data_IF_027563099410
#
_entry.id   IF_027563099410
#
_cell.length_a   1.000
_cell.length_b   1.000
_cell.length_c   1.000
_cell.angle_alpha   90.00
_cell.angle_beta   90.00
_cell.angle_gamma   90.00
#
_symmetry.space_group_name_H-M   'P 1'
#
loop_
_entity.id
_entity.type
_entity.pdbx_description
1 polymer ?
#
# COMPACT_ATOMS: atom_id res chain seq x y z
N UNK A 1 -2.44 7.48 -25.79
CA UNK A 1 -2.25 7.59 -24.39
C UNK A 1 -1.94 6.31 -23.86
N UNK A 2 -0.50 6.56 -22.99
CA UNK A 2 -0.16 5.59 -22.66
C UNK A 2 -0.57 5.78 -20.69
N UNK A 3 -1.29 5.27 -20.05
CA UNK A 3 -1.21 4.88 -18.95
C UNK A 3 -0.56 4.20 -17.91
N UNK A 4 0.31 4.28 -16.99
CA UNK A 4 1.42 3.73 -16.20
C UNK A 4 1.05 3.18 -15.25
N UNK A 5 -0.61 3.12 -15.11
CA UNK A 5 -1.29 2.27 -13.79
C UNK A 5 -2.24 1.56 -14.29
N UNK A 6 -3.07 0.65 -13.89
CA UNK A 6 -3.86 -0.68 -13.49
C UNK A 6 -5.34 0.23 -13.91
N UNK A 7 -5.14 1.46 -13.02
CA UNK A 7 -6.60 2.45 -13.69
C UNK A 7 -6.58 3.07 -13.99
N UNK A 8 -8.28 2.67 -15.17
CA UNK A 8 -8.34 3.49 -16.18
C UNK A 8 -9.59 4.62 -16.30
N UNK A 9 -9.92 4.66 -14.88
CA UNK A 9 -11.20 5.23 -14.44
C UNK A 9 -10.85 6.76 -14.39
N UNK A 10 -9.92 7.31 -14.69
CA UNK A 10 -9.75 8.38 -15.00
C UNK A 10 -9.27 9.04 -16.49
N UNK A 11 -9.81 8.25 -17.47
CA UNK A 11 -9.97 8.58 -18.89
C UNK A 11 -11.47 8.09 -19.54
N UNK A 12 -12.11 9.06 -20.19
CA UNK A 12 -13.08 8.93 -21.24
C UNK A 12 -12.47 7.90 -22.40
N UNK A 13 -12.87 6.65 -21.97
CA UNK A 13 -12.49 5.72 -23.28
C UNK A 13 -13.46 5.85 -24.45
N UNK A 14 -14.75 6.79 -24.63
CA UNK A 14 -15.47 6.69 -25.56
C UNK A 14 -14.87 8.31 -26.35
N UNK A 15 -14.85 9.26 -25.80
CA UNK A 15 -14.21 10.29 -26.20
C UNK A 15 -12.96 10.11 -26.63
N UNK A 16 -11.69 9.44 -26.27
CA UNK A 16 -10.77 8.60 -26.78
C UNK A 16 -10.62 8.24 -27.99
N UNK A 17 -11.42 7.28 -28.31
CA UNK A 17 -12.55 6.59 -29.06
C UNK A 17 -12.74 7.43 -30.40
N UNK A 18 -14.23 8.58 -30.08
CA UNK A 18 -14.16 9.27 -31.05
C UNK A 18 -13.29 9.89 -31.74
N UNK A 19 -12.21 10.57 -30.93
CA UNK A 19 -10.99 11.01 -31.31
C UNK A 19 -9.83 10.67 -32.08
N UNK A 20 -10.17 9.27 -31.81
CA UNK A 20 -8.77 8.22 -33.14
C UNK A 20 -7.92 8.33 -31.51
N UNK A 21 -7.77 8.52 -30.46
CA UNK A 21 -6.63 8.21 -29.86
C UNK A 21 -6.87 7.08 -29.19
N UNK A 22 -5.48 6.46 -29.28
CA UNK A 22 -5.48 5.19 -28.95
C UNK A 22 -4.90 4.79 -27.21
N UNK A 23 -5.67 4.14 -26.49
CA UNK A 23 -5.33 4.29 -24.94
C UNK A 23 -4.65 2.81 -24.45
N UNK A 24 -3.62 3.31 -23.67
CA UNK A 24 -2.75 1.91 -23.62
C UNK A 24 -2.66 1.66 -22.01
N UNK A 25 -2.65 0.56 -21.28
CA UNK A 25 -3.02 0.53 -20.09
C UNK A 25 -1.53 -1.00 -19.49
N UNK A 26 -0.81 -0.53 -18.30
CA UNK A 26 -0.48 -2.04 -17.29
C UNK A 26 -1.69 -2.43 -16.50
N UNK A 27 -1.80 -3.99 -17.11
CA UNK A 27 -3.24 -3.95 -16.26
C UNK A 27 -2.70 -4.29 -14.94
N UNK A 28 -1.97 -5.28 -14.68
CA UNK A 28 -1.68 -5.76 -13.19
C UNK A 28 0.09 -5.15 -12.82
N UNK A 29 -0.03 -4.71 -11.44
CA UNK A 29 1.54 -4.61 -10.47
C UNK A 29 2.11 -6.17 -10.30
N UNK A 30 3.11 -6.33 -9.76
CA UNK A 30 3.37 -7.35 -9.18
C UNK A 30 2.68 -7.49 -7.92
N UNK A 31 1.81 -8.46 -7.86
CA UNK A 31 1.33 -9.27 -7.29
C UNK A 31 1.72 -9.93 -5.91
N UNK A 32 3.09 -9.69 -5.66
CA UNK A 32 4.04 -10.47 -4.38
C UNK A 32 4.23 -8.83 -4.15
N UNK A 33 4.60 -7.48 -4.65
CA UNK A 33 5.40 -6.21 -4.46
C UNK A 33 3.32 -5.43 -3.09
N UNK A 34 2.47 -5.99 -3.84
CA UNK A 34 1.66 -5.56 -2.89
C UNK A 34 1.10 -6.15 -1.63
N UNK A 35 1.49 -7.59 -1.59
CA UNK A 35 1.41 -8.42 -0.94
C UNK A 35 2.23 -8.39 0.48
N UNK A 36 3.37 -8.12 -0.15
CA UNK A 36 4.09 -7.40 0.87
C UNK A 36 4.50 -6.24 1.42
N UNK A 37 3.70 -5.31 0.90
CA UNK A 37 3.69 -4.18 1.29
C UNK A 37 2.30 -3.88 2.02
N UNK A 38 1.50 -4.88 2.15
CA UNK A 38 0.18 -4.83 2.84
C UNK A 38 0.86 -5.09 4.12
N UNK A 39 1.26 -6.71 4.14
CA UNK A 39 2.53 -7.19 5.54
C UNK A 39 2.85 -6.28 6.41
N UNK A 40 3.90 -5.32 5.27
CA UNK A 40 4.66 -4.33 5.64
C UNK A 40 3.95 -3.10 6.68
N UNK A 41 2.91 -3.14 6.31
CA UNK A 41 2.03 -1.90 6.58
C UNK A 41 1.16 -2.43 7.99
N UNK A 42 0.79 -3.91 7.96
CA UNK A 42 0.58 -4.66 9.22
C UNK A 42 1.02 -4.67 10.33
N UNK A 43 2.11 -4.89 10.18
CA UNK A 43 3.34 -5.08 11.42
C UNK A 43 3.91 -4.19 11.86
N UNK A 44 4.11 -2.89 10.90
CA UNK A 44 4.12 -1.31 11.05
C UNK A 44 3.22 -1.03 12.12
N UNK A 45 2.25 -0.87 12.09
CA UNK A 45 0.77 -0.25 13.20
C UNK A 45 0.68 -1.43 13.96
N UNK A 46 0.86 -2.63 13.94
CA UNK A 46 0.89 -3.87 14.91
C UNK A 46 2.01 -3.63 16.23
N UNK A 47 2.95 -3.12 15.62
CA UNK A 47 3.95 -2.90 16.39
C UNK A 47 4.56 -1.43 16.98
N UNK A 48 3.47 -0.49 16.32
CA UNK A 48 3.72 0.71 16.02
C UNK A 48 5.54 1.30 15.54
N UNK A 49 5.87 0.49 15.08
CA UNK A 49 7.03 1.43 14.36
C UNK A 49 7.17 2.33 13.80
N UNK A 50 6.42 3.08 13.27
CA UNK A 50 6.63 4.56 13.24
C UNK A 50 6.20 5.49 14.20
N UNK A 51 5.78 4.86 15.28
CA UNK A 51 6.05 6.08 16.38
C UNK A 51 7.27 5.48 16.92
N UNK A 52 7.62 4.59 16.75
CA UNK A 52 9.08 3.98 17.97
C UNK A 52 10.44 4.65 17.25
N UNK A 53 9.88 4.94 16.00
CA UNK A 53 11.15 5.75 14.77
C UNK A 53 11.05 6.69 15.39
N UNK A 54 9.83 7.88 15.53
CA UNK A 54 9.76 9.12 15.63
C UNK A 54 10.91 9.28 17.43
N UNK A 55 10.61 8.55 18.21
CA UNK A 55 10.99 8.96 19.59
C UNK A 55 12.61 8.20 19.53
N UNK A 56 13.39 7.30 18.78
CA UNK A 56 14.44 6.73 19.09
C UNK A 56 15.21 7.21 17.91
N UNK A 57 14.63 8.19 17.16
CA UNK A 57 15.59 9.36 16.35
C UNK A 57 15.88 10.37 17.16
N UNK A 58 15.21 10.85 18.21
CA UNK A 58 15.34 11.86 19.35
C UNK A 58 15.97 11.27 20.42
N UNK A 59 16.42 10.03 20.51
CA UNK A 59 17.18 9.16 21.99
C UNK A 59 16.32 9.02 22.67
N UNK A 60 15.01 9.34 22.34
CA UNK A 60 13.65 8.32 23.36
C UNK A 60 13.65 7.21 23.17
N UNK A 61 13.46 6.45 23.83
CA UNK A 61 13.77 4.69 23.95
C UNK A 61 12.50 4.35 24.92
N UNK A 62 11.62 5.27 25.36
CA UNK A 62 10.58 5.05 26.25
C UNK A 62 9.48 4.06 25.16
N UNK A 63 9.06 2.52 25.56
CA UNK A 63 8.06 2.23 25.07
C UNK A 63 6.65 2.19 25.34
N UNK A 64 6.40 3.03 25.62
CA UNK A 64 4.97 3.13 26.50
C UNK A 64 3.74 3.64 25.30
N UNK A 65 2.87 2.70 25.48
CA UNK A 65 1.88 2.81 24.13
C UNK A 65 2.57 2.17 23.02
N UNK A 66 3.66 1.27 22.87
CA UNK A 66 4.08 0.70 21.73
C UNK A 66 3.72 -0.81 21.76
N UNK A 67 3.15 -1.53 22.24
CA UNK A 67 2.46 -3.17 22.99
C UNK A 67 1.78 -3.02 21.84
N UNK A 68 2.43 -4.29 20.94
CA UNK A 68 1.74 -5.30 19.92
C UNK A 68 0.85 -6.21 20.21
N UNK A 69 0.27 -6.88 19.30
CA UNK A 69 -0.05 -8.12 19.73
C UNK A 69 0.47 -9.23 18.79
N UNK A 70 0.33 -10.35 19.14
CA UNK A 70 1.16 -11.42 18.53
C UNK A 70 0.17 -12.20 17.41
N UNK A 71 0.39 -12.12 15.91
CA UNK A 71 -0.56 -11.95 14.87
C UNK A 71 -0.72 -13.75 14.58
N UNK A 72 0.23 -14.85 15.47
CA UNK A 72 0.26 -16.15 15.33
C UNK A 72 -1.26 -16.33 16.42
N UNK A 73 -1.70 -17.40 15.68
CA UNK A 73 -3.57 -17.52 15.96
C UNK A 73 -4.23 -16.52 16.06
N UNK A 74 -4.29 -15.76 15.47
CA UNK A 74 -5.39 -14.73 15.11
C UNK A 74 -6.09 -15.11 13.21
N UNK A 75 -6.94 -14.56 13.29
CA UNK A 75 -7.99 -14.42 12.45
C UNK A 75 -7.78 -13.23 11.19
N UNK A 76 -7.28 -14.17 9.79
CA UNK A 76 -7.02 -12.44 8.85
C UNK A 76 -8.04 -12.96 7.75
N UNK A 77 -9.25 -12.27 7.45
CA UNK A 77 -10.07 -11.98 6.56
C UNK A 77 -9.37 -11.13 4.91
N UNK A 78 -9.28 -12.28 4.01
CA UNK A 78 -8.68 -11.23 2.85
C UNK A 78 -9.89 -11.17 1.63
#
# INVERSE_FOLDING_TARGET
>A
LALRCAGFNNVDLKAAAELGITVVRVPAYSPEAIAEHTVGMMLSLNRRIHRAYQRTRDANFSLEGLTGFNMHNRTAGI
#
